data_IF_086599053808
#
_entry.id   IF_086599053808
#
_cell.length_a   1.000
_cell.length_b   1.000
_cell.length_c   1.000
_cell.angle_alpha   90.00
_cell.angle_beta   90.00
_cell.angle_gamma   90.00
#
_symmetry.space_group_name_H-M   'P 1'
#
loop_
_entity.id
_entity.type
_entity.pdbx_description
1 polymer ?
#
# COMPACT_ATOMS: atom_id res chain seq x y z
N UNK A 1 14.43 -35.00 85.02
CA UNK A 1 12.77 -35.20 84.45
C UNK A 1 12.35 -35.14 83.19
N UNK A 2 12.63 -36.18 82.42
CA UNK A 2 11.59 -37.19 81.99
C UNK A 2 10.36 -36.01 81.22
N UNK A 3 9.96 -36.27 79.92
CA UNK A 3 9.54 -37.81 79.16
C UNK A 3 10.08 -38.15 78.22
N UNK A 4 9.42 -38.78 77.54
CA UNK A 4 9.59 -39.39 76.08
C UNK A 4 7.83 -39.47 75.70
N UNK A 5 7.75 -40.08 74.51
CA UNK A 5 6.27 -40.30 73.44
C UNK A 5 6.08 -38.95 72.64
N UNK A 6 5.80 -39.33 71.80
CA UNK A 6 5.53 -39.62 70.61
C UNK A 6 6.18 -40.19 69.42
N UNK A 7 6.55 -41.54 68.72
CA UNK A 7 6.56 -41.94 67.59
C UNK A 7 5.76 -42.31 66.78
N UNK A 8 4.16 -41.79 67.46
CA UNK A 8 3.19 -42.47 66.81
C UNK A 8 1.98 -41.77 65.47
N UNK A 9 2.59 -40.64 65.61
CA UNK A 9 1.75 -39.37 64.34
C UNK A 9 2.38 -40.12 62.68
N UNK A 10 3.57 -40.37 62.78
CA UNK A 10 3.87 -40.97 61.16
C UNK A 10 2.85 -42.48 61.04
N UNK A 11 2.86 -43.50 62.18
CA UNK A 11 2.10 -44.59 61.95
C UNK A 11 0.82 -44.08 61.61
N UNK A 12 0.45 -43.71 62.36
CA UNK A 12 -1.26 -43.71 61.96
C UNK A 12 -1.50 -42.50 60.87
N UNK A 13 -0.74 -41.76 60.21
CA UNK A 13 -1.16 -41.10 58.78
C UNK A 13 -0.71 -42.24 57.47
N UNK A 14 0.38 -42.92 58.07
CA UNK A 14 0.97 -43.88 57.16
C UNK A 14 -0.53 -45.53 56.86
N UNK A 15 -1.23 -45.59 58.16
CA UNK A 15 -2.23 -46.36 58.32
C UNK A 15 -3.58 -45.89 57.98
N UNK A 16 -4.17 -44.61 58.48
CA UNK A 16 -4.54 -44.25 57.86
C UNK A 16 -4.90 -43.45 56.16
N UNK A 17 -4.17 -43.33 55.61
CA UNK A 17 -3.93 -43.47 54.51
C UNK A 17 -3.95 -45.15 53.66
N UNK A 18 -3.83 -45.66 53.99
CA UNK A 18 -3.42 -47.63 53.69
C UNK A 18 -4.99 -47.84 53.87
N UNK A 19 -5.14 -47.33 55.30
CA UNK A 19 -7.06 -47.58 55.26
C UNK A 19 -7.83 -47.06 54.03
N UNK A 20 -7.35 -45.33 53.91
CA UNK A 20 -8.41 -44.69 53.18
C UNK A 20 -8.03 -45.28 51.70
N UNK A 21 -6.97 -46.07 50.93
CA UNK A 21 -6.17 -46.67 50.17
C UNK A 21 -7.22 -47.33 49.35
N UNK A 22 -7.81 -48.54 50.81
CA UNK A 22 -8.79 -49.79 50.77
C UNK A 22 -10.15 -49.37 50.14
N UNK A 23 -10.64 -48.26 50.90
CA UNK A 23 -12.28 -48.01 51.05
C UNK A 23 -12.15 -47.25 49.58
N UNK A 24 -11.76 -46.98 48.40
CA UNK A 24 -11.92 -46.49 47.56
C UNK A 24 -11.57 -47.16 46.66
N UNK A 25 -12.93 -47.69 46.00
CA UNK A 25 -13.04 -48.97 44.82
C UNK A 25 -11.96 -48.55 43.72
N UNK A 26 -11.62 -50.18 43.46
CA UNK A 26 -10.71 -50.05 42.34
C UNK A 26 -10.40 -49.50 41.02
N UNK A 27 -11.84 -48.91 40.69
CA UNK A 27 -12.28 -48.27 39.75
C UNK A 27 -11.65 -46.38 39.59
N UNK A 28 -11.66 -45.60 41.32
CA UNK A 28 -11.39 -44.47 41.33
C UNK A 28 -9.32 -44.66 41.22
N UNK A 29 -9.06 -45.53 41.35
CA UNK A 29 -7.25 -45.36 41.26
C UNK A 29 -7.25 -45.55 39.73
N UNK A 30 -7.42 -46.24 39.12
CA UNK A 30 -7.88 -46.07 37.79
C UNK A 30 -7.69 -44.88 37.25
N UNK A 31 -9.42 -44.19 37.17
CA UNK A 31 -9.60 -42.33 37.05
C UNK A 31 -8.72 -41.40 37.73
N UNK A 32 -7.95 -41.90 38.46
CA UNK A 32 -7.22 -41.09 38.66
C UNK A 32 -5.89 -41.32 37.87
N UNK A 33 -5.18 -42.28 38.15
CA UNK A 33 -4.07 -42.04 36.72
C UNK A 33 -4.65 -42.00 35.95
N UNK A 34 -5.36 -41.92 34.85
CA UNK A 34 -5.52 -41.64 33.60
C UNK A 34 -5.80 -40.23 33.88
N UNK A 35 -6.42 -39.39 34.71
CA UNK A 35 -6.17 -37.86 35.03
C UNK A 35 -5.13 -37.67 35.41
N UNK A 36 -3.97 -37.83 36.02
CA UNK A 36 -2.88 -37.31 36.23
C UNK A 36 -1.84 -37.55 34.43
N UNK A 37 -2.48 -38.58 34.16
CA UNK A 37 -1.50 -38.52 33.11
C UNK A 37 -2.49 -38.10 31.68
N UNK A 38 -3.29 -37.92 31.62
CA UNK A 38 -3.57 -36.57 30.91
C UNK A 38 -3.36 -35.28 30.87
N UNK A 39 -3.43 -35.14 32.22
CA UNK A 39 -2.84 -33.38 32.92
C UNK A 39 -1.62 -33.24 32.72
N UNK A 40 -0.46 -34.22 32.77
CA UNK A 40 0.74 -34.52 32.24
C UNK A 40 0.95 -34.68 30.97
N UNK A 41 0.81 -35.32 29.96
CA UNK A 41 0.52 -35.06 28.88
C UNK A 41 -0.34 -33.59 28.29
N UNK A 42 -1.13 -33.28 28.57
CA UNK A 42 -1.89 -31.37 28.05
C UNK A 42 -0.49 -30.62 28.50
N UNK A 43 0.13 -30.79 30.04
CA UNK A 43 1.63 -29.86 30.31
C UNK A 43 2.26 -29.87 29.02
N UNK A 44 2.86 -30.96 29.04
CA UNK A 44 3.72 -31.51 27.76
C UNK A 44 3.54 -30.95 26.37
N UNK A 45 2.29 -30.58 26.15
CA UNK A 45 2.11 -30.43 24.80
C UNK A 45 1.88 -29.01 25.21
N UNK A 46 1.35 -28.26 25.84
CA UNK A 46 1.74 -26.99 26.04
C UNK A 46 2.53 -26.30 26.26
N UNK A 47 3.81 -26.70 26.95
CA UNK A 47 5.12 -26.19 26.90
C UNK A 47 5.99 -26.54 25.66
N UNK A 48 5.96 -27.40 24.99
CA UNK A 48 6.46 -27.51 23.54
C UNK A 48 5.80 -26.36 22.65
N UNK A 49 4.81 -26.70 22.99
CA UNK A 49 4.19 -25.34 21.90
C UNK A 49 4.58 -23.63 22.09
N UNK A 50 5.01 -23.83 23.67
CA UNK A 50 5.80 -22.39 24.09
C UNK A 50 6.71 -21.95 23.89
N UNK A 51 7.78 -23.27 23.36
CA UNK A 51 9.03 -23.16 23.15
C UNK A 51 9.21 -22.82 22.15
N UNK A 52 8.41 -23.29 20.88
CA UNK A 52 8.38 -22.99 19.72
C UNK A 52 7.70 -21.73 18.87
N UNK A 53 6.85 -20.93 19.86
CA UNK A 53 6.55 -19.79 19.74
C UNK A 53 7.66 -18.72 19.66
N UNK A 54 8.55 -18.88 21.03
CA UNK A 54 9.39 -18.14 21.49
C UNK A 54 11.02 -18.31 19.91
N UNK A 55 11.28 -19.73 19.95
CA UNK A 55 12.10 -19.99 18.83
C UNK A 55 11.79 -18.84 17.31
N UNK A 56 10.44 -19.37 17.23
CA UNK A 56 9.50 -18.43 15.98
C UNK A 56 10.05 -17.21 15.78
N UNK A 57 9.67 -16.38 17.43
CA UNK A 57 9.39 -15.03 17.44
C UNK A 57 10.91 -14.42 17.44
N UNK A 58 11.70 -15.31 17.74
CA UNK A 58 13.74 -14.95 17.84
C UNK A 58 14.08 -14.94 16.03
N UNK A 59 13.69 -15.87 15.80
CA UNK A 59 13.22 -16.01 14.27
C UNK A 59 13.12 -15.03 13.38
N UNK A 60 11.92 -14.88 13.61
CA UNK A 60 11.66 -13.54 12.76
C UNK A 60 12.01 -12.33 12.62
N UNK A 61 12.40 -12.00 14.17
CA UNK A 61 13.27 -10.92 14.55
C UNK A 61 14.68 -10.72 13.99
N UNK A 62 15.45 -12.01 13.86
CA UNK A 62 16.39 -12.23 13.20
C UNK A 62 16.57 -12.27 12.02
N UNK A 63 15.44 -12.86 10.91
CA UNK A 63 15.16 -12.36 9.66
C UNK A 63 14.78 -10.92 9.33
N UNK A 64 13.92 -10.62 10.47
CA UNK A 64 13.78 -8.60 10.22
C UNK A 64 15.42 -7.63 10.14
N UNK A 65 15.91 -7.94 11.35
CA UNK A 65 17.36 -7.48 11.43
C UNK A 65 18.22 -8.01 10.22
N UNK A 66 18.66 -9.17 9.54
CA UNK A 66 18.90 -9.23 8.55
C UNK A 66 18.80 -8.60 7.39
N UNK A 67 17.11 -8.84 6.76
CA UNK A 67 16.46 -7.95 5.71
C UNK A 67 16.94 -6.68 6.14
N UNK A 68 16.86 -5.54 7.18
CA UNK A 68 17.66 -4.78 7.11
C UNK A 68 18.38 -4.14 6.99
N UNK A 69 19.80 -4.83 7.14
CA UNK A 69 21.02 -5.17 6.84
C UNK A 69 21.40 -5.20 5.74
N UNK A 70 20.94 -6.06 4.96
CA UNK A 70 20.72 -6.40 3.88
C UNK A 70 20.30 -5.08 2.99
N UNK A 71 18.91 -4.43 3.14
CA UNK A 71 18.12 -3.38 2.36
C UNK A 71 19.45 -2.32 2.80
N UNK A 72 20.01 -2.02 4.12
CA UNK A 72 20.68 -0.85 4.14
C UNK A 72 22.42 -1.20 3.52
N UNK A 73 22.97 -2.65 3.05
CA UNK A 73 24.02 -2.72 2.12
C UNK A 73 23.39 -2.53 1.25
N UNK A 74 22.27 -2.94 0.28
CA UNK A 74 22.31 -2.53 -0.78
C UNK A 74 21.95 -1.16 -1.17
N UNK A 75 21.43 -0.40 -0.11
CA UNK A 75 21.43 1.02 -0.23
C UNK A 75 22.38 1.44 -0.25
N UNK A 76 24.08 1.44 0.48
CA UNK A 76 24.73 1.87 0.48
C UNK A 76 25.49 1.66 -1.02
N UNK A 77 25.42 0.16 -1.28
CA UNK A 77 26.09 0.05 -2.68
C UNK A 77 25.55 0.54 -3.86
N UNK A 78 24.20 0.58 -4.36
CA UNK A 78 23.32 1.73 -5.00
C UNK A 78 23.67 2.92 -4.84
N UNK A 79 24.11 3.75 -3.96
CA UNK A 79 24.62 5.05 -3.64
C UNK A 79 26.19 5.48 -3.76
N UNK A 80 26.81 4.44 -3.70
CA UNK A 80 28.14 4.34 -4.10
C UNK A 80 28.77 4.40 -5.42
N UNK A 81 27.80 3.01 -6.22
CA UNK A 81 28.03 3.42 -7.69
C UNK A 81 27.38 4.52 -8.56
N UNK A 82 25.98 5.30 -8.15
CA UNK A 82 25.76 6.42 -8.40
C UNK A 82 26.73 7.63 -7.85
N UNK A 83 27.18 7.56 -7.16
CA UNK A 83 28.62 8.50 -7.04
C UNK A 83 29.84 8.34 -7.70
N UNK A 84 29.82 7.08 -8.04
CA UNK A 84 31.21 6.68 -8.81
C UNK A 84 30.67 7.31 -10.32
N UNK A 85 29.32 7.07 -10.97
CA UNK A 85 29.09 7.19 -12.05
C UNK A 85 29.01 8.78 -12.04
N UNK A 86 28.60 9.12 -10.72
CA UNK A 86 28.67 10.86 -11.29
C UNK A 86 30.04 11.48 -11.44
N UNK A 87 30.81 10.83 -10.34
CA UNK A 87 32.11 11.35 -10.50
C UNK A 87 32.76 11.58 -11.73
N UNK A 88 33.25 10.44 -12.32
CA UNK A 88 33.26 9.60 -13.97
C UNK A 88 32.71 10.68 -15.16
N UNK A 89 31.50 11.38 -15.08
CA UNK A 89 30.44 12.11 -15.98
C UNK A 89 31.15 13.29 -15.35
N UNK A 90 31.29 13.52 -14.11
CA UNK A 90 32.31 15.14 -13.80
C UNK A 90 33.93 15.27 -14.78
N UNK A 91 34.34 14.39 -14.52
CA UNK A 91 35.85 14.01 -14.81
C UNK A 91 35.62 14.16 -16.93
N UNK A 92 34.62 13.20 -16.99
CA UNK A 92 34.71 13.27 -18.89
C UNK A 92 33.78 14.92 -19.42
N UNK A 93 32.64 15.61 -18.44
CA UNK A 93 32.22 16.13 -19.31
C UNK A 93 32.55 17.69 -18.69
N UNK A 94 33.03 17.68 -17.38
CA UNK A 94 32.91 18.67 -16.64
C UNK A 94 31.51 18.74 -15.81
N UNK A 95 31.49 19.70 -14.63
CA UNK A 95 30.85 19.72 -13.33
C UNK A 95 28.86 19.97 -13.96
N UNK A 96 28.99 21.11 -14.92
CA UNK A 96 27.69 21.85 -15.67
C UNK A 96 26.96 20.66 -16.51
N UNK A 97 28.05 20.24 -17.70
CA UNK A 97 27.37 19.12 -18.41
C UNK A 97 27.02 17.80 -17.96
N UNK A 98 27.90 17.35 -17.01
CA UNK A 98 27.53 16.25 -15.85
C UNK A 98 25.96 16.68 -15.16
N UNK A 99 25.66 17.49 -14.90
CA UNK A 99 24.15 17.63 -14.15
C UNK A 99 23.41 18.01 -15.09
N UNK A 100 23.79 18.04 -16.42
CA UNK A 100 22.46 17.91 -17.56
C UNK A 100 22.02 16.30 -17.76
N UNK A 101 23.52 15.83 -17.84
CA UNK A 101 23.15 14.35 -18.20
C UNK A 101 22.62 13.61 -16.95
N UNK A 102 22.70 14.20 -15.30
CA UNK A 102 22.15 13.59 -14.84
C UNK A 102 20.62 13.20 -14.98
N UNK A 103 20.32 14.71 -14.62
CA UNK A 103 19.16 15.53 -14.82
C UNK A 103 18.00 14.48 -15.87
N UNK A 104 19.08 14.12 -17.23
CA UNK A 104 18.13 13.46 -18.14
C UNK A 104 17.99 11.82 -17.56
N UNK A 105 19.30 11.13 -16.93
CA UNK A 105 19.07 9.69 -16.30
C UNK A 105 18.41 9.65 -15.40
N UNK A 106 18.34 10.53 -14.17
CA UNK A 106 16.72 11.13 -13.33
C UNK A 106 15.30 10.79 -14.11
N UNK A 107 15.38 11.70 -14.90
CA UNK A 107 13.84 11.90 -15.37
C UNK A 107 13.63 10.16 -16.66
N UNK A 108 14.71 9.63 -16.94
CA UNK A 108 14.32 8.53 -17.76
C UNK A 108 14.21 7.95 -16.50
N UNK A 109 14.82 7.39 -15.39
CA UNK A 109 14.13 6.32 -14.72
C UNK A 109 12.68 6.87 -14.04
N UNK A 110 12.51 7.93 -13.48
CA UNK A 110 11.33 8.20 -13.37
C UNK A 110 10.29 8.04 -13.93
N UNK A 111 10.37 7.78 -14.97
CA UNK A 111 9.31 7.36 -16.35
C UNK A 111 9.37 5.48 -16.39
N UNK A 112 10.77 5.05 -15.97
CA UNK A 112 10.45 3.74 -15.96
C UNK A 112 10.47 3.22 -14.74
N UNK A 113 10.23 3.52 -13.81
CA UNK A 113 9.95 3.18 -12.72
C UNK A 113 8.34 4.03 -12.39
N UNK A 114 7.32 4.17 -13.47
CA UNK A 114 6.28 4.84 -12.72
C UNK A 114 5.15 3.73 -12.91
N UNK A 115 4.51 3.95 -12.33
CA UNK A 115 3.34 2.37 -12.27
C UNK A 115 2.58 2.72 -13.70
N UNK A 116 2.75 3.59 -14.59
CA UNK A 116 2.12 3.78 -16.24
C UNK A 116 2.76 2.87 -17.17
N UNK A 117 4.15 3.11 -16.87
CA UNK A 117 5.20 2.37 -17.11
C UNK A 117 5.08 0.18 -17.05
N UNK A 118 5.00 0.03 -15.85
CA UNK A 118 4.58 -1.33 -15.41
C UNK A 118 3.71 -1.98 -15.61
N UNK A 119 2.32 -0.93 -15.58
CA UNK A 119 0.78 -1.61 -16.09
C UNK A 119 0.34 -1.58 -17.25
N UNK A 120 2.33 -0.97 -18.85
CA UNK A 120 2.32 -0.85 -19.47
C UNK A 120 1.06 0.27 -20.70
N UNK A 121 0.95 1.13 -20.15
CA UNK A 121 0.39 2.64 -20.89
C UNK A 121 1.52 3.24 -21.75
N UNK A 122 2.72 3.21 -21.56
CA UNK A 122 3.99 3.92 -21.93
C UNK A 122 4.22 3.24 -22.90
N UNK A 123 3.96 1.78 -22.93
CA UNK A 123 4.51 0.35 -24.17
C UNK A 123 5.89 0.55 -23.93
N UNK A 124 6.90 0.13 -24.51
CA UNK A 124 8.42 0.15 -24.18
C UNK A 124 8.77 1.10 -24.79
N UNK A 125 9.49 1.79 -23.46
CA UNK A 125 10.48 2.97 -23.47
C UNK A 125 11.33 2.99 -23.05
N UNK A 126 12.99 3.06 -24.21
CA UNK A 126 13.88 3.13 -23.94
C UNK A 126 14.29 4.21 -24.14
N UNK A 127 14.92 5.51 -23.46
CA UNK A 127 16.08 6.56 -23.34
C UNK A 127 17.30 6.25 -23.89
N UNK A 128 18.00 5.06 -23.48
CA UNK A 128 19.35 5.08 -23.77
C UNK A 128 19.98 5.43 -24.75
N UNK A 129 19.09 5.74 -26.11
CA UNK A 129 20.04 6.21 -27.19
C UNK A 129 20.14 7.53 -27.36
N UNK A 130 18.68 8.35 -26.47
CA UNK A 130 18.91 9.27 -26.41
C UNK A 130 19.79 10.45 -25.17
N UNK A 131 19.96 9.54 -24.00
CA UNK A 131 21.22 9.47 -23.18
C UNK A 131 22.34 9.59 -23.72
N UNK A 132 22.71 8.67 -24.64
CA UNK A 132 24.10 8.80 -25.33
C UNK A 132 23.98 9.82 -26.16
N UNK A 133 22.93 10.14 -27.05
CA UNK A 133 23.36 11.40 -28.04
C UNK A 133 23.22 12.09 -27.29
N UNK A 134 22.69 12.46 -26.40
CA UNK A 134 22.83 14.23 -25.09
C UNK A 134 24.64 14.01 -24.65
N UNK A 135 24.85 12.76 -23.94
CA UNK A 135 26.45 12.93 -23.38
C UNK A 135 27.33 12.71 -24.11
N UNK A 136 27.06 12.30 -25.58
CA UNK A 136 28.12 12.32 -26.40
C UNK A 136 28.12 13.64 -27.22
N UNK A 137 26.99 14.61 -27.19
CA UNK A 137 26.75 16.26 -27.82
C UNK A 137 27.88 16.67 -26.75
N UNK A 138 27.63 16.37 -25.83
CA UNK A 138 27.98 17.42 -24.50
C UNK A 138 29.59 17.07 -23.96
N UNK A 139 29.90 15.95 -24.28
CA UNK A 139 31.13 15.50 -24.08
C UNK A 139 32.52 16.24 -25.64
N UNK A 140 31.82 16.25 -26.74
CA UNK A 140 32.52 16.92 -27.97
C UNK A 140 32.53 18.56 -27.82
N UNK A 141 31.16 19.27 -26.58
CA UNK A 141 31.50 20.67 -26.31
C UNK A 141 32.44 20.90 -25.38
N UNK A 142 32.56 19.60 -24.54
CA UNK A 142 33.72 19.79 -23.40
C UNK A 142 34.91 19.84 -23.70
N UNK A 143 35.46 19.16 -24.73
CA UNK A 143 36.43 19.35 -25.50
C UNK A 143 36.93 19.99 -26.65
N UNK A 144 36.24 20.64 -27.37
CA UNK A 144 35.71 22.05 -28.09
C UNK A 144 36.46 22.86 -27.03
N UNK A 145 35.73 22.83 -26.15
CA UNK A 145 35.53 24.38 -25.06
C UNK A 145 37.34 24.52 -24.86
N UNK A 146 37.63 23.05 -24.42
CA UNK A 146 39.27 22.71 -23.62
C UNK A 146 40.21 23.40 -24.42
N UNK A 147 40.70 23.07 -26.36
CA UNK A 147 40.99 23.57 -27.05
C UNK A 147 40.79 24.92 -27.54
N UNK A 148 39.75 24.84 -27.32
CA UNK A 148 38.80 26.74 -27.24
C UNK A 148 39.84 27.72 -26.84
N UNK A 149 39.75 27.03 -25.88
CA UNK A 149 40.79 28.03 -24.60
C UNK A 149 41.75 28.28 -24.61
N UNK A 150 42.50 26.84 -24.91
CA UNK A 150 44.27 26.44 -25.43
C UNK A 150 44.53 27.28 -26.10
N UNK A 151 43.22 27.74 -27.70
CA UNK A 151 44.11 28.88 -28.97
C UNK A 151 43.65 30.27 -28.09
N UNK A 152 42.73 30.50 -27.24
CA UNK A 152 42.39 31.82 -27.14
C UNK A 152 43.40 32.01 -26.34
N UNK A 153 44.68 31.50 -25.42
CA UNK A 153 45.42 31.99 -24.90
C UNK A 153 46.78 31.84 -25.30
N UNK A 154 46.77 31.84 -26.43
CA UNK A 154 48.07 31.95 -27.45
C UNK A 154 48.27 33.80 -27.65
N UNK A 155 49.77 34.21 -27.08
CA UNK A 155 49.92 35.05 -27.36
C UNK A 155 49.79 35.44 -29.24
N UNK A 156 49.37 36.70 -29.63
CA UNK A 156 49.39 37.64 -30.55
C UNK A 156 48.54 36.75 -31.50
N UNK A 157 47.06 36.63 -31.14
CA UNK A 157 46.46 35.52 -32.05
C UNK A 157 45.58 36.27 -33.51
N UNK A 158 46.04 35.28 -34.69
CA UNK A 158 45.70 36.06 -36.13
C UNK A 158 44.28 36.14 -35.99
N UNK A 159 43.86 35.90 -37.60
CA UNK A 159 42.50 36.38 -37.82
C UNK A 159 41.91 34.85 -38.29
N UNK A 160 42.68 33.68 -38.20
CA UNK A 160 42.33 32.43 -38.72
C UNK A 160 41.78 32.16 -37.40
N UNK A 161 42.70 31.94 -36.77
CA UNK A 161 42.50 31.57 -34.95
C UNK A 161 41.42 32.39 -34.54
N UNK A 162 41.15 33.93 -34.77
CA UNK A 162 39.67 34.59 -33.97
C UNK A 162 38.74 33.78 -34.97
N UNK A 163 38.35 33.19 -36.32
CA UNK A 163 37.63 32.51 -36.67
C UNK A 163 37.20 31.40 -36.56
N UNK A 164 38.38 30.66 -36.02
CA UNK A 164 38.36 28.99 -36.13
C UNK A 164 37.66 29.36 -34.26
N UNK A 165 37.91 30.27 -33.48
CA UNK A 165 37.69 30.64 -32.49
C UNK A 165 35.54 30.93 -31.91
N UNK A 166 35.74 31.67 -33.32
CA UNK A 166 34.20 32.23 -33.07
C UNK A 166 33.35 30.80 -33.63
N UNK A 167 33.66 30.31 -34.99
CA UNK A 167 33.20 28.99 -35.51
C UNK A 167 33.37 27.65 -33.81
N UNK A 168 34.34 27.37 -33.20
CA UNK A 168 34.11 26.32 -32.05
C UNK A 168 33.46 27.13 -31.36
N UNK A 169 33.14 28.67 -30.70
CA UNK A 169 32.09 28.97 -29.87
C UNK A 169 30.12 28.76 -30.49
N UNK A 170 30.35 29.02 -31.66
CA UNK A 170 29.09 28.57 -32.18
C UNK A 170 28.67 27.25 -32.30
N UNK A 171 29.83 26.33 -32.10
CA UNK A 171 29.70 24.77 -32.49
C UNK A 171 29.04 24.20 -31.56
N UNK A 172 29.97 24.70 -30.22
CA UNK A 172 29.65 24.17 -29.04
C UNK A 172 28.67 24.56 -28.45
N UNK A 173 28.03 25.77 -28.37
CA UNK A 173 26.82 26.53 -27.68
C UNK A 173 25.38 25.40 -28.79
N UNK A 174 25.68 25.32 -30.37
CA UNK A 174 24.62 24.47 -31.12
C UNK A 174 24.90 22.93 -30.10
N UNK A 175 26.20 22.36 -30.15
CA UNK A 175 25.61 21.18 -29.06
C UNK A 175 24.60 21.06 -27.41
N UNK A 176 25.06 22.43 -26.96
CA UNK A 176 24.74 22.25 -25.89
C UNK A 176 23.21 22.36 -25.71
N UNK A 177 22.89 23.16 -26.57
CA UNK A 177 21.18 23.72 -26.41
C UNK A 177 20.51 22.41 -27.51
N UNK A 178 21.25 21.69 -28.43
CA UNK A 178 20.23 19.95 -28.88
C UNK A 178 19.94 19.54 -27.80
N UNK A 179 21.61 19.19 -26.70
CA UNK A 179 21.30 18.52 -25.85
C UNK A 179 20.31 18.72 -24.82
N UNK A 180 19.82 20.46 -24.42
CA UNK A 180 19.48 20.52 -23.46
C UNK A 180 17.65 20.60 -23.93
N UNK A 181 17.40 20.86 -25.01
CA UNK A 181 16.35 20.43 -25.87
C UNK A 181 15.80 19.01 -25.33
N UNK A 182 17.06 17.83 -25.87
CA UNK A 182 16.25 16.66 -25.70
C UNK A 182 16.28 16.41 -23.98
N UNK A 183 16.44 16.37 -23.37
CA UNK A 183 16.48 16.94 -21.61
C UNK A 183 15.33 17.28 -21.26
N UNK A 184 15.12 18.28 -21.39
CA UNK A 184 13.86 18.85 -21.68
C UNK A 184 12.79 18.31 -22.15
N UNK A 185 12.83 17.31 -23.02
CA UNK A 185 11.53 16.18 -23.53
C UNK A 185 11.69 15.21 -22.41
N UNK A 186 12.87 14.75 -21.58
CA UNK A 186 12.70 13.48 -21.22
C UNK A 186 11.95 13.72 -20.02
N UNK A 187 12.47 15.09 -19.14
CA UNK A 187 11.88 15.67 -17.83
C UNK A 187 10.28 15.33 -18.39
N UNK A 188 9.96 16.05 -19.28
CA UNK A 188 8.37 16.57 -19.80
C UNK A 188 8.00 14.85 -20.12
N UNK A 189 8.37 13.87 -20.10
CA UNK A 189 7.98 12.63 -20.27
C UNK A 189 7.69 12.26 -18.84
N UNK A 190 8.89 12.25 -17.54
CA UNK A 190 8.12 11.86 -16.44
C UNK A 190 7.59 12.47 -15.55
N UNK A 191 7.40 13.84 -16.22
CA UNK A 191 6.00 14.66 -15.52
C UNK A 191 4.33 14.34 -15.91
N UNK A 192 4.39 13.43 -17.48
CA UNK A 192 3.16 13.43 -17.84
C UNK A 192 3.14 11.77 -17.45
N UNK A 193 4.38 11.06 -17.20
CA UNK A 193 4.41 9.62 -16.74
C UNK A 193 3.78 10.01 -14.75
N UNK A 194 4.16 11.08 -14.39
CA UNK A 194 3.18 11.05 -13.07
C UNK A 194 1.94 11.65 -12.89
N UNK A 195 1.48 12.12 -14.28
CA UNK A 195 0.39 12.54 -14.12
C UNK A 195 -0.94 11.32 -14.07
N UNK A 196 0.04 10.41 -15.00
CA UNK A 196 -0.93 9.40 -15.39
C UNK A 196 -0.95 8.25 -13.93
N UNK A 197 0.29 8.40 -13.28
CA UNK A 197 0.12 7.41 -12.28
C UNK A 197 -0.96 8.64 -11.07
N UNK A 198 -1.25 9.69 -10.84
CA UNK A 198 -2.12 10.18 -10.44
C UNK A 198 -3.46 10.26 -11.10
N UNK A 199 -3.54 9.45 -12.18
CA UNK A 199 -4.98 9.16 -12.93
C UNK A 199 -5.04 8.14 -12.27
N UNK A 200 -4.55 6.91 -12.29
CA UNK A 200 -4.68 5.58 -11.92
C UNK A 200 -4.95 5.19 -10.73
N UNK A 201 -4.39 5.86 -9.42
CA UNK A 201 -4.21 6.15 -8.11
C UNK A 201 -5.78 6.72 -7.73
N UNK A 202 -6.38 8.03 -8.52
CA UNK A 202 -7.74 8.15 -8.42
C UNK A 202 -8.75 7.45 -8.65
N UNK A 203 -8.57 6.83 -10.40
CA UNK A 203 -9.40 5.80 -10.28
C UNK A 203 -9.71 4.56 -9.69
N UNK A 204 -8.56 4.47 -8.93
CA UNK A 204 -8.40 3.11 -7.82
C UNK A 204 -9.29 3.55 -6.53
N UNK A 205 -9.07 4.58 -6.08
CA UNK A 205 -9.87 4.95 -5.57
C UNK A 205 -10.87 5.33 -4.94
N UNK A 206 -11.53 6.14 -6.23
CA UNK A 206 -13.15 5.70 -7.16
C UNK A 206 -13.62 4.95 -7.09
N UNK A 207 -12.85 3.75 -7.32
CA UNK A 207 -13.32 2.08 -7.49
C UNK A 207 -13.85 1.27 -5.93
N UNK A 208 -12.64 1.83 -5.12
CA UNK A 208 -12.92 0.98 -3.90
C UNK A 208 -14.20 2.05 -3.10
N UNK A 209 -14.39 3.47 -3.18
CA UNK A 209 -15.11 4.58 -2.78
C UNK A 209 -16.70 4.05 -3.55
N UNK A 210 -16.95 4.05 -4.84
CA UNK A 210 -17.93 3.04 -5.26
C UNK A 210 -18.73 1.67 -4.95
N UNK A 211 -17.43 0.45 -4.22
CA UNK A 211 -17.14 -0.28 -3.58
C UNK A 211 -18.12 -0.80 -2.52
N UNK A 212 -17.33 0.58 -1.28
CA UNK A 212 -17.85 0.40 -0.16
C UNK A 212 -19.43 1.07 -0.10
N UNK A 213 -19.53 1.89 -0.98
CA UNK A 213 -20.98 2.76 -1.11
C UNK A 213 -21.94 1.87 -1.42
N UNK A 214 -21.80 0.92 -2.55
CA UNK A 214 -22.37 -0.34 -2.78
C UNK A 214 -22.53 -1.24 -1.53
N UNK A 215 -21.93 -1.58 -0.95
CA UNK A 215 -22.10 -2.46 -0.04
C UNK A 215 -22.50 -1.86 1.39
N UNK A 216 -22.37 -1.08 1.87
CA UNK A 216 -23.56 0.45 2.87
C UNK A 216 -24.72 0.60 2.27
N UNK A 217 -24.98 0.64 0.63
CA UNK A 217 -25.72 0.95 0.89
C UNK A 217 -26.92 -0.68 0.48
N UNK A 218 -26.47 -1.79 0.30
CA UNK A 218 -26.79 -3.30 0.42
C UNK A 218 -27.21 -3.29 1.97
N UNK A 219 -26.33 -3.05 2.60
CA UNK A 219 -27.10 -3.53 4.36
C UNK A 219 -27.86 -2.29 4.56
N UNK A 220 -27.97 -1.00 4.13
CA UNK A 220 -28.82 -0.22 5.13
C UNK A 220 -30.33 -0.52 4.30
N UNK A 221 -30.05 -1.26 2.59
CA UNK A 221 -31.49 -1.61 2.40
C UNK A 221 -31.78 -2.88 2.86
N UNK A 222 -30.95 -3.73 3.41
CA UNK A 222 -31.57 -4.98 3.91
C UNK A 222 -31.91 -4.45 5.46
N UNK A 223 -31.11 -3.33 6.15
CA UNK A 223 -31.84 -2.92 7.40
C UNK A 223 -33.05 -2.32 7.41
N UNK A 224 -33.28 -1.20 6.15
CA UNK A 224 -34.81 -0.84 6.19
C UNK A 224 -35.75 -1.41 5.82
N UNK A 225 -35.74 -2.76 4.83
CA UNK A 225 -36.32 -3.67 3.91
C UNK A 225 -36.40 -5.37 4.46
N UNK A 226 -35.33 -5.60 5.49
CA UNK A 226 -34.67 -7.19 5.37
C UNK A 226 -35.43 -7.75 6.43
N UNK A 227 -35.78 -6.92 7.31
CA UNK A 227 -36.88 -7.83 8.99
C UNK A 227 -38.31 -7.96 8.60
N UNK A 228 -39.30 -7.24 7.51
CA UNK A 228 -40.09 -7.58 7.19
C UNK A 228 -40.48 -7.42 6.19
N UNK A 229 -40.24 -8.60 5.15
CA UNK A 229 -41.02 -8.60 3.91
C UNK A 229 -42.36 -9.76 4.85
N UNK A 230 -42.92 -8.93 5.86
CA UNK A 230 -44.17 -8.55 5.91
C UNK A 230 -44.56 -7.44 5.35
N UNK A 231 -45.65 -7.46 4.53
CA UNK A 231 -45.72 -6.09 3.70
C UNK A 231 -46.60 -5.15 4.67
N UNK A 232 -45.64 -4.22 5.59
CA UNK A 232 -46.33 -3.14 5.98
C UNK A 232 -46.58 -2.72 5.32
N UNK A 233 -48.41 -2.64 5.10
CA UNK A 233 -48.93 -1.83 4.97
C UNK A 233 -48.88 -0.28 4.92
N UNK A 234 -47.95 0.19 4.52
CA UNK A 234 -47.74 1.65 4.43
C UNK A 234 -49.06 2.16 3.17
N UNK A 235 -50.16 1.58 2.92
CA UNK A 235 -51.51 1.93 2.79
C UNK A 235 -51.87 2.29 4.20
N UNK A 236 -52.51 3.67 3.82
CA UNK A 236 -53.35 4.55 4.53
C UNK A 236 -53.80 3.93 5.54
N UNK A 237 -54.03 3.61 7.20
CA UNK A 237 -54.96 2.62 7.78
C UNK A 237 -55.91 2.77 7.05
N UNK A 238 -56.28 1.10 6.79
CA UNK A 238 -57.51 0.26 6.28
C UNK A 238 -58.37 1.31 6.96
N UNK A 239 -58.91 1.43 8.48
CA UNK A 239 -59.56 2.38 8.99
C UNK A 239 -60.04 4.24 8.41
N UNK A 240 -58.77 4.76 7.97
CA UNK A 240 -59.24 5.74 7.21
C UNK A 240 -59.66 5.51 5.75
N UNK A 241 -59.09 4.80 5.53
CA UNK A 241 -59.44 4.90 3.88
C UNK A 241 -60.92 4.07 3.85
N UNK A 242 -61.32 3.21 4.93
CA UNK A 242 -62.79 2.73 4.79
C UNK A 242 -63.51 4.14 5.70
N UNK A 243 -62.78 4.84 6.32
CA UNK A 243 -63.30 5.89 6.49
C UNK A 243 -63.76 6.97 5.27
N UNK A 244 -63.26 7.39 4.62
CA UNK A 244 -62.90 8.25 3.73
C UNK A 244 -63.77 7.92 2.34
N UNK A 245 -63.72 6.49 2.48
CA UNK A 245 -64.55 5.81 1.08
C UNK A 245 -65.95 5.77 1.66
N UNK A 246 -66.48 5.68 3.15
CA UNK A 246 -67.75 6.10 3.42
C UNK A 246 -68.20 7.49 3.66
N UNK A 247 -67.65 8.65 3.88
CA UNK A 247 -67.50 9.49 3.85
C UNK A 247 -67.80 10.28 2.08
N UNK A 248 -66.93 9.55 1.47
CA UNK A 248 -67.66 10.22 0.29
C UNK A 248 -68.81 9.40 -0.94
N UNK A 249 -69.32 8.19 -0.01
CA UNK A 249 -70.55 7.25 -0.27
C UNK A 249 -71.63 8.10 0.07
N UNK A 250 -71.52 8.83 1.60
CA UNK A 250 -72.85 9.13 2.13
C UNK A 250 -72.47 10.95 1.28
N UNK A 251 -71.52 11.16 0.57
CA UNK A 251 -71.71 12.66 -0.24
C UNK A 251 -72.84 12.61 -1.25
N UNK A 252 -72.21 11.09 -1.71
CA UNK A 252 -72.58 11.15 -3.25
C UNK A 252 -74.06 10.71 -3.22
N UNK A 253 -74.21 9.89 -2.25
CA UNK A 253 -76.25 9.56 -1.68
C UNK A 253 -76.52 10.70 -1.45
N UNK A 254 -76.51 11.47 -0.53
CA UNK A 254 -76.38 13.28 -0.29
C UNK A 254 -76.74 14.19 -1.70
N UNK A 255 -75.88 14.12 -2.50
CA UNK A 255 -75.98 14.88 -3.68
C UNK A 255 -77.21 14.30 -4.44
N UNK A 256 -77.25 13.17 -5.12
CA UNK A 256 -78.29 12.50 -5.05
C UNK A 256 -79.47 12.57 -5.22
N UNK A 257 -79.70 12.92 -3.89
CA UNK A 257 -80.80 12.94 -2.94
C UNK A 257 -81.54 14.69 -3.28
N UNK A 258 -80.20 15.20 -2.45
CA UNK A 258 -80.53 16.56 -3.18
C UNK A 258 -81.03 17.00 -4.43
N UNK A 259 -80.42 16.28 -4.87
CA UNK A 259 -80.68 16.59 -6.71
C UNK A 259 -82.15 16.22 -7.06
N UNK A 260 -82.77 15.10 -6.35
CA UNK A 260 -83.96 14.08 -7.04
C UNK A 260 -84.73 15.18 -6.05
N UNK A 261 -84.50 15.72 -5.07
CA UNK A 261 -85.21 16.51 -4.82
C UNK A 261 -85.42 17.96 -5.28
N UNK A 262 -84.65 18.83 -5.54
CA UNK A 262 -84.86 19.66 -6.84
C UNK A 262 -85.79 19.42 -7.91
N UNK A 263 -85.17 17.95 -8.75
CA UNK A 263 -85.95 17.20 -9.65
C UNK A 263 -87.57 16.79 -9.65
N UNK A 264 -87.44 16.56 -8.49
CA UNK A 264 -89.20 16.29 -7.89
C UNK A 264 -89.58 17.41 -7.48
N UNK A 265 -89.35 18.88 -7.44
CA UNK A 265 -90.51 20.16 -7.15
C UNK A 265 -90.49 21.32 -8.36
N UNK A 266 -89.75 20.28 -9.54
CA UNK A 266 -90.18 21.02 -11.17
C UNK A 266 -91.53 20.20 -11.62
#
# INVERSE_FOLDING_TARGET
>A
MSSSFSGSAVGGFLVLAVVLIAIVPKPVWILLLILGGAALITWIILAIGEEDRKCRAEAEERDRADAYEQAAEAKRERRERDQRARQERIATLGKKNAEVVESAVVAARQVGDSEAAHAGWLGDVDFTTDIQTITGSLKKAYDLRLVADRLAGLESPNDDDRRILAEAKATIKRLEDTANRRVVLIVKCAEEAQHIDDSLRREREDAKVAAQRAELHAELSAMLYGVEATPDTSSTSPAVDSVMARVQAYREIKGEIDKARLDGAA
#
